data_IF_452764181080
#
_entry.id   IF_452764181080
#
_cell.length_a   1.000
_cell.length_b   1.000
_cell.length_c   1.000
_cell.angle_alpha   90.00
_cell.angle_beta   90.00
_cell.angle_gamma   90.00
#
_symmetry.space_group_name_H-M   'P 1'
#
loop_
_entity.id
_entity.type
_entity.pdbx_description
1 polymer ?
#
# COMPACT_ATOMS: atom_id res chain seq x y z
N UNK A 1 -19.94 6.17 -2.67
CA UNK A 1 -19.51 4.75 -1.86
C UNK A 1 -18.47 5.55 -0.63
N UNK A 2 -17.48 5.97 -1.31
CA UNK A 2 -16.78 6.79 -0.78
C UNK A 2 -17.11 6.77 0.75
N UNK A 3 -18.13 8.32 0.10
CA UNK A 3 -18.24 8.83 1.60
C UNK A 3 -19.13 8.25 2.65
N UNK A 4 -19.55 7.07 2.79
CA UNK A 4 -20.22 5.68 3.67
C UNK A 4 -19.27 5.98 4.57
N UNK A 5 -17.92 4.88 3.72
CA UNK A 5 -16.82 4.93 4.85
C UNK A 5 -16.13 6.33 5.10
N UNK A 6 -16.01 7.05 4.84
CA UNK A 6 -15.59 8.42 5.91
C UNK A 6 -16.37 8.70 6.86
N UNK A 7 -17.88 8.66 6.50
CA UNK A 7 -18.59 8.78 7.82
C UNK A 7 -18.70 7.60 8.28
N UNK A 8 -18.62 6.47 8.19
CA UNK A 8 -18.26 5.16 9.35
C UNK A 8 -17.00 4.99 10.02
N UNK A 9 -15.66 6.22 9.15
CA UNK A 9 -14.40 6.12 9.98
C UNK A 9 -15.01 7.51 11.04
N UNK A 10 -15.55 8.45 10.97
CA UNK A 10 -16.00 9.61 11.58
C UNK A 10 -16.92 9.16 12.30
N UNK A 11 -17.86 8.43 12.45
CA UNK A 11 -19.02 7.85 12.99
C UNK A 11 -18.19 7.27 14.40
N UNK A 12 -17.16 6.32 14.13
CA UNK A 12 -16.25 5.79 15.00
C UNK A 12 -15.58 6.47 16.01
N UNK A 13 -14.90 7.40 15.14
CA UNK A 13 -13.62 8.58 15.82
C UNK A 13 -14.39 9.40 16.64
N UNK A 14 -15.72 9.82 16.35
CA UNK A 14 -16.45 10.58 17.21
C UNK A 14 -18.03 9.98 18.28
N UNK A 15 -17.77 8.44 18.13
CA UNK A 15 -18.66 8.03 18.93
C UNK A 15 -20.16 7.63 18.45
N UNK A 16 -20.35 7.97 17.56
CA UNK A 16 -21.56 7.82 17.00
C UNK A 16 -22.01 6.88 15.46
N UNK A 17 -21.06 5.86 16.01
CA UNK A 17 -21.04 4.35 14.78
C UNK A 17 -22.16 4.17 14.55
N UNK A 18 -22.76 3.47 16.16
CA UNK A 18 -24.09 2.73 16.05
C UNK A 18 -25.17 3.76 15.62
N UNK A 19 -25.16 4.74 15.40
CA UNK A 19 -26.32 5.26 15.29
C UNK A 19 -26.54 6.03 13.73
N UNK A 20 -25.24 5.55 12.73
CA UNK A 20 -24.67 5.49 11.80
C UNK A 20 -25.53 4.46 10.80
N UNK A 21 -25.06 3.43 11.40
CA UNK A 21 -25.14 2.10 11.28
C UNK A 21 -26.83 1.64 11.34
N UNK A 22 -27.33 2.12 12.30
CA UNK A 22 -28.57 2.19 12.14
C UNK A 22 -29.37 2.64 11.41
N UNK A 23 -29.21 4.04 10.94
CA UNK A 23 -29.94 4.70 10.18
C UNK A 23 -29.23 4.09 8.93
N UNK A 24 -28.40 3.46 8.61
CA UNK A 24 -27.97 2.78 7.17
C UNK A 24 -29.15 1.88 7.39
N UNK A 25 -29.30 0.78 8.25
CA UNK A 25 -30.00 -0.28 8.04
C UNK A 25 -31.11 0.13 7.66
N UNK A 26 -32.21 1.31 8.45
CA UNK A 26 -33.13 1.40 7.90
C UNK A 26 -33.73 1.73 6.56
N UNK A 27 -32.50 2.52 6.47
CA UNK A 27 -32.56 3.18 4.79
C UNK A 27 -32.86 2.36 4.02
N UNK A 28 -31.63 1.20 4.06
CA UNK A 28 -31.47 -0.17 3.13
C UNK A 28 -32.86 -1.17 3.50
N UNK A 29 -33.04 -1.69 4.31
CA UNK A 29 -34.36 -2.42 4.58
C UNK A 29 -35.63 -1.73 4.28
N UNK A 30 -35.82 -0.40 4.24
CA UNK A 30 -36.76 0.35 3.80
C UNK A 30 -36.95 0.30 2.12
N UNK A 31 -35.84 0.34 1.57
CA UNK A 31 -35.59 0.47 -0.12
C UNK A 31 -35.27 -1.01 -0.21
N UNK A 32 -35.04 -1.96 0.14
CA UNK A 32 -35.00 -3.69 -0.50
C UNK A 32 -35.70 -4.27 -0.33
N UNK A 33 -35.99 -4.14 1.02
CA UNK A 33 -37.24 -4.95 1.86
C UNK A 33 -38.64 -5.18 1.52
N UNK A 34 -38.93 -6.51 1.19
CA UNK A 34 -40.84 -6.40 0.94
C UNK A 34 -41.15 -5.33 -0.19
N UNK A 35 -40.35 -4.64 -1.05
CA UNK A 35 -40.58 -3.65 -1.90
C UNK A 35 -40.91 -4.45 -3.15
N UNK A 36 -42.37 -3.99 -3.39
CA UNK A 36 -43.34 -4.50 -4.64
C UNK A 36 -42.74 -3.88 -5.90
N UNK A 37 -41.65 -2.84 -5.85
CA UNK A 37 -41.91 -1.91 -6.79
C UNK A 37 -40.47 -2.30 -7.69
N UNK A 38 -39.88 -2.63 -6.97
CA UNK A 38 -38.43 -2.92 -6.84
C UNK A 38 -37.95 -4.80 -7.66
N UNK A 39 -37.71 -4.51 -8.61
CA UNK A 39 -36.99 -5.41 -9.91
C UNK A 39 -35.66 -6.01 -9.36
N UNK A 40 -34.71 -5.23 -9.38
CA UNK A 40 -33.29 -5.40 -8.47
C UNK A 40 -32.66 -4.33 -8.01
N UNK A 41 -31.93 -4.86 -7.30
CA UNK A 41 -31.00 -3.91 -6.72
C UNK A 41 -30.12 -4.42 -5.95
N UNK A 42 -28.98 -3.20 -6.03
CA UNK A 42 -27.77 -3.30 -6.44
C UNK A 42 -26.67 -2.18 -5.54
N UNK A 43 -25.91 -3.11 -4.56
CA UNK A 43 -25.05 -2.37 -3.70
C UNK A 43 -23.69 -2.48 -3.96
N UNK A 44 -23.01 -1.11 -3.98
CA UNK A 44 -21.36 -1.32 -4.15
C UNK A 44 -20.71 -0.46 -3.13
N UNK A 45 -19.72 -0.87 -2.64
CA UNK A 45 -18.85 0.42 -1.62
C UNK A 45 -17.04 -0.83 -1.54
N UNK A 46 -16.57 0.41 -0.89
CA UNK A 46 -14.87 -0.61 -0.83
C UNK A 46 -15.16 -1.40 0.23
N UNK A 47 -15.56 -0.81 1.38
CA UNK A 47 -15.69 -1.95 2.96
C UNK A 47 -17.07 -2.73 2.91
N UNK A 48 -17.16 -3.48 3.01
CA UNK A 48 -18.56 -4.26 3.85
C UNK A 48 -19.24 -3.23 4.97
N UNK A 49 -19.85 -2.59 4.70
CA UNK A 49 -20.88 -1.75 5.66
C UNK A 49 -20.92 -2.90 7.05
N UNK A 50 -20.37 -3.13 8.41
CA UNK A 50 -20.65 -3.81 9.08
C UNK A 50 -21.25 -4.84 8.67
N UNK A 51 -21.01 -6.13 9.52
CA UNK A 51 -20.63 -7.72 9.57
C UNK A 51 -21.95 -8.22 9.46
N UNK A 52 -22.90 -7.51 10.17
CA UNK A 52 -24.44 -8.36 10.74
C UNK A 52 -25.59 -6.84 11.03
N UNK A 53 -25.47 -6.01 11.23
CA UNK A 53 -26.37 -4.87 11.35
C UNK A 53 -26.87 -4.44 10.21
N UNK A 54 -26.19 -4.18 8.95
CA UNK A 54 -27.09 -3.51 8.25
C UNK A 54 -27.71 -3.96 7.46
N UNK A 55 -27.51 -5.73 7.27
CA UNK A 55 -28.20 -6.25 6.35
C UNK A 55 -28.87 -7.50 6.86
N UNK A 56 -29.21 -7.59 8.40
CA UNK A 56 -29.54 -8.36 9.05
C UNK A 56 -31.25 -8.40 8.91
N UNK A 57 -31.62 -7.42 7.86
CA UNK A 57 -33.03 -7.31 7.78
C UNK A 57 -33.58 -7.80 6.25
N UNK A 58 -32.62 -7.91 5.45
CA UNK A 58 -32.52 -8.70 3.65
C UNK A 58 -32.25 -9.84 3.83
N UNK A 59 -32.99 -10.59 3.04
CA UNK A 59 -33.09 -12.09 2.80
C UNK A 59 -32.71 -12.23 1.60
N UNK A 60 -31.70 -12.87 1.15
CA UNK A 60 -31.11 -13.71 -0.20
C UNK A 60 -30.17 -12.58 -0.70
N UNK A 61 -29.61 -12.07 0.60
CA UNK A 61 -27.57 -11.17 -0.83
C UNK A 61 -26.99 -12.11 -1.04
N UNK A 62 -26.41 -12.07 -2.56
CA UNK A 62 -25.47 -12.10 -3.04
C UNK A 62 -24.25 -11.73 -2.84
N UNK A 63 -23.47 -11.55 -2.20
CA UNK A 63 -22.27 -10.55 -1.74
C UNK A 63 -20.91 -11.59 -2.32
N UNK A 64 -20.51 -10.36 -3.01
CA UNK A 64 -19.26 -10.79 -3.61
C UNK A 64 -17.95 -9.50 -3.53
N UNK A 65 -16.63 -10.25 -2.83
CA UNK A 65 -15.59 -9.45 -2.53
C UNK A 65 -14.44 -9.45 -3.97
N UNK A 66 -13.15 -8.77 -3.45
CA UNK A 66 -12.22 -8.56 -4.70
C UNK A 66 -11.71 -10.36 -4.78
N UNK A 67 -11.98 -10.84 -4.53
CA UNK A 67 -11.44 -12.57 -4.28
C UNK A 67 -12.62 -13.33 -4.99
N UNK A 68 -13.79 -12.78 -5.11
CA UNK A 68 -14.29 -14.05 -5.87
C UNK A 68 -14.76 -13.35 -7.62
N UNK A 69 -14.91 -14.63 -8.17
CA UNK A 69 -14.80 -14.46 -9.66
C UNK A 69 -15.92 -13.79 -10.49
N UNK A 70 -17.36 -13.78 -9.67
CA UNK A 70 -18.28 -13.29 -10.22
C UNK A 70 -18.17 -11.47 -10.41
N UNK A 71 -18.34 -11.22 -11.45
CA UNK A 71 -18.48 -9.58 -11.59
C UNK A 71 -17.02 -9.29 -11.63
N UNK A 72 -15.70 -9.64 -11.65
CA UNK A 72 -14.33 -9.50 -11.28
C UNK A 72 -14.00 -8.40 -12.27
N UNK A 73 -14.72 -8.61 -13.62
CA UNK A 73 -14.05 -7.82 -14.90
C UNK A 73 -14.78 -6.55 -15.00
N UNK A 74 -16.01 -5.90 -14.01
CA UNK A 74 -16.72 -5.06 -13.81
C UNK A 74 -16.08 -4.02 -13.39
N UNK A 75 -15.53 -4.20 -12.47
CA UNK A 75 -15.21 -2.85 -11.27
C UNK A 75 -13.76 -2.76 -11.71
N UNK A 76 -13.38 -1.82 -12.98
CA UNK A 76 -11.46 -1.41 -12.89
C UNK A 76 -11.45 -2.45 -14.68
N UNK A 77 -10.53 -1.82 -15.23
CA UNK A 77 -10.42 -2.26 -16.81
C UNK A 77 -9.44 -2.80 -16.89
N UNK A 78 -10.05 -3.86 -17.96
CA UNK A 78 -9.50 -4.96 -18.20
C UNK A 78 -8.09 -5.07 -18.74
N UNK A 79 -6.76 -6.01 -19.54
CA UNK A 79 -5.70 -5.21 -20.13
C UNK A 79 -6.63 -5.01 -21.49
N UNK A 80 -7.48 -5.61 -21.61
CA UNK A 80 -7.56 -5.59 -23.23
C UNK A 80 -7.79 -3.84 -23.28
N UNK A 81 -9.41 -3.74 -22.57
CA UNK A 81 -9.65 -2.45 -22.78
C UNK A 81 -8.29 -1.16 -22.88
N UNK A 82 -7.43 -1.26 -21.52
CA UNK A 82 -6.50 -0.50 -21.64
C UNK A 82 -5.48 -0.70 -22.80
N UNK A 83 -5.28 -1.88 -24.03
CA UNK A 83 -4.55 -1.80 -24.83
C UNK A 83 -5.53 -0.76 -26.21
N UNK A 84 -6.71 -1.12 -26.10
CA UNK A 84 -7.27 0.12 -26.72
C UNK A 84 -7.75 1.30 -26.88
N UNK A 85 -7.18 2.04 -25.36
CA UNK A 85 -7.26 3.14 -25.03
C UNK A 85 -6.10 3.73 -25.41
N UNK A 86 -4.97 3.05 -24.98
CA UNK A 86 -3.23 3.43 -25.53
C UNK A 86 -3.18 3.35 -26.64
N UNK A 87 -4.68 2.27 -27.48
CA UNK A 87 -4.24 2.72 -29.09
C UNK A 87 -5.31 4.41 -29.88
N UNK A 88 -6.34 4.55 -28.90
CA UNK A 88 -6.79 5.41 -28.94
C UNK A 88 -5.98 6.35 -28.76
N UNK A 89 -5.43 7.07 -28.03
CA UNK A 89 -4.66 7.69 -27.63
C UNK A 89 -2.99 7.91 -28.30
N UNK A 90 -2.95 7.24 -28.96
CA UNK A 90 -1.44 6.70 -29.56
C UNK A 90 -0.50 6.40 -28.89
N UNK A 91 -0.77 5.97 -27.62
CA UNK A 91 0.34 5.56 -26.89
C UNK A 91 0.63 4.31 -26.68
N UNK A 92 0.56 3.37 -27.65
CA UNK A 92 0.40 1.74 -27.75
C UNK A 92 1.64 1.13 -27.06
N UNK A 93 2.50 1.88 -27.99
CA UNK A 93 3.95 1.63 -27.46
C UNK A 93 4.25 1.85 -25.78
N UNK A 94 3.87 2.42 -25.23
CA UNK A 94 3.76 3.20 -23.56
C UNK A 94 2.93 1.68 -22.74
N UNK A 95 2.28 0.81 -23.54
CA UNK A 95 1.68 -0.22 -22.59
C UNK A 95 2.38 -1.05 -21.71
N UNK A 96 3.43 -1.32 -21.42
CA UNK A 96 4.26 -1.54 -20.70
C UNK A 96 4.79 -0.84 -19.78
N UNK A 97 4.92 0.60 -19.55
CA UNK A 97 5.13 1.93 -19.14
C UNK A 97 3.89 1.67 -17.85
N UNK A 98 2.31 1.77 -18.54
CA UNK A 98 0.87 1.93 -18.13
C UNK A 98 1.04 0.39 -17.27
N UNK A 99 1.48 -0.49 -17.58
CA UNK A 99 1.22 -2.19 -16.95
C UNK A 99 2.27 -1.49 -15.77
N UNK A 100 3.62 -1.10 -15.46
CA UNK A 100 4.58 -0.75 -14.24
C UNK A 100 3.98 -0.07 -12.93
N UNK A 101 2.88 1.04 -13.81
CA UNK A 101 2.49 1.71 -13.05
C UNK A 101 1.03 1.43 -12.47
N UNK A 102 0.51 1.02 -13.17
CA UNK A 102 -1.24 0.97 -12.93
C UNK A 102 -1.99 -0.54 -12.90
N UNK A 103 -0.84 -1.57 -13.47
CA UNK A 103 -1.58 -2.91 -13.36
C UNK A 103 -1.48 -3.69 -12.14
N UNK A 104 -2.17 -4.59 -11.77
CA UNK A 104 -1.48 -5.55 -10.81
C UNK A 104 -2.51 -5.92 -10.20
N UNK A 105 -3.74 -4.98 -10.06
CA UNK A 105 -4.95 -5.62 -9.46
C UNK A 105 -5.55 -7.00 -9.95
N UNK A 106 -6.08 -7.37 -8.52
CA UNK A 106 -6.64 -8.89 -9.54
C UNK A 106 -7.62 -9.14 -8.31
N UNK A 107 -8.83 -9.25 -9.00
CA UNK A 107 -9.91 -9.67 -8.79
C UNK A 107 -10.31 -10.83 -9.01
N UNK A 108 -10.81 -11.56 -8.46
CA UNK A 108 -11.08 -13.30 -8.50
C UNK A 108 -9.40 -13.79 -9.36
N UNK A 109 -9.78 -13.91 -10.18
CA UNK A 109 -8.63 -14.22 -11.57
C UNK A 109 -8.31 -13.83 -12.75
N UNK A 110 -9.28 -12.20 -12.70
CA UNK A 110 -9.12 -10.87 -13.62
C UNK A 110 -8.28 -10.17 -13.24
N UNK A 111 -7.30 -9.69 -14.15
CA UNK A 111 -6.00 -8.49 -14.21
C UNK A 111 -6.75 -7.73 -14.23
N UNK A 112 -6.86 -6.69 -13.07
CA UNK A 112 -7.46 -4.97 -13.15
C UNK A 112 -6.60 -4.26 -12.86
N UNK A 113 -7.06 -2.99 -13.73
CA UNK A 113 -6.15 -1.88 -13.75
C UNK A 113 -7.57 -0.81 -13.10
N UNK A 114 -6.58 0.25 -12.41
CA UNK A 114 -7.32 1.19 -11.42
C UNK A 114 -7.53 2.39 -12.17
N UNK A 115 -9.30 2.30 -12.41
CA UNK A 115 -9.44 3.26 -13.98
C UNK A 115 -9.41 4.68 -13.33
N UNK A 116 -9.15 5.03 -12.48
CA UNK A 116 -8.86 6.61 -11.76
C UNK A 116 -7.73 7.21 -12.04
N UNK A 117 -6.67 5.91 -11.69
CA UNK A 117 -5.32 6.19 -12.57
C UNK A 117 -5.34 6.47 -14.00
N UNK A 118 -5.84 4.97 -14.57
CA UNK A 118 -5.71 5.17 -16.24
C UNK A 118 -5.96 5.81 -16.99
N UNK A 119 -7.22 6.63 -16.68
CA UNK A 119 -7.74 7.92 -17.22
C UNK A 119 -7.02 9.69 -17.09
N UNK A 120 -6.62 9.40 -15.54
CA UNK A 120 -5.92 10.62 -15.35
C UNK A 120 -4.31 10.21 -16.30
N UNK A 121 -3.52 9.58 -16.54
CA UNK A 121 -2.47 9.25 -17.05
C UNK A 121 -3.28 9.69 -18.51
N UNK A 122 -4.11 8.57 -19.61
CA UNK A 122 -4.54 9.39 -20.60
C UNK A 122 -4.69 10.88 -20.37
N UNK A 123 -4.85 11.15 -19.76
CA UNK A 123 -5.31 12.99 -19.61
C UNK A 123 -4.24 13.83 -19.21
N UNK A 124 -3.44 13.49 -18.59
CA UNK A 124 -1.65 13.50 -18.56
C UNK A 124 -1.12 13.99 -19.44
N UNK A 125 -1.22 13.86 -20.92
CA UNK A 125 -0.68 13.27 -22.12
C UNK A 125 0.49 11.85 -21.75
N UNK A 126 -0.05 11.51 -21.51
CA UNK A 126 0.79 9.77 -20.96
C UNK A 126 1.94 10.50 -20.67
N UNK A 127 2.04 11.27 -19.20
CA UNK A 127 3.08 11.13 -18.73
C UNK A 127 2.54 10.54 -17.26
N UNK A 128 3.55 9.61 -16.58
CA UNK A 128 2.99 8.66 -15.37
C UNK A 128 3.26 9.67 -14.30
N UNK A 129 1.99 9.16 -13.00
CA UNK A 129 2.69 9.56 -12.14
C UNK A 129 1.44 8.72 -10.88
N UNK A 130 1.91 9.33 -9.81
CA UNK A 130 0.92 8.57 -8.84
C UNK A 130 -0.30 9.43 -8.21
N UNK A 131 -1.41 9.37 -9.31
CA UNK A 131 -2.59 9.88 -9.67
C UNK A 131 -3.46 10.06 -8.22
N UNK A 132 -3.22 8.59 -7.49
CA UNK A 132 -3.77 8.28 -6.40
C UNK A 132 -3.62 9.05 -5.08
N UNK A 133 -2.45 9.06 -5.12
CA UNK A 133 -1.58 9.69 -4.09
C UNK A 133 -2.49 10.79 -3.57
N UNK A 134 -3.28 11.61 -4.53
CA UNK A 134 -3.24 12.80 -4.34
C UNK A 134 -4.80 13.05 -4.31
N UNK A 135 -5.61 11.63 -3.65
CA UNK A 135 -6.63 11.47 -3.66
C UNK A 135 -7.58 11.65 -2.01
N UNK A 136 -6.56 12.05 -1.09
CA UNK A 136 -7.26 12.44 0.42
C UNK A 136 -7.76 11.18 0.83
N UNK A 137 -7.46 10.13 0.31
CA UNK A 137 -8.05 8.86 0.92
C UNK A 137 -6.56 7.84 1.75
N UNK A 138 -5.52 8.68 1.97
CA UNK A 138 -4.20 8.20 2.11
C UNK A 138 -3.65 7.88 3.70
N UNK A 139 -4.93 9.08 4.09
CA UNK A 139 -4.81 9.13 5.76
C UNK A 139 -4.76 7.62 6.52
N UNK A 140 -5.65 6.85 5.65
CA UNK A 140 -6.16 5.90 6.04
C UNK A 140 -4.65 4.25 6.29
N UNK A 141 -3.43 4.70 5.33
CA UNK A 141 -2.23 4.15 5.46
C UNK A 141 -1.96 4.72 6.32
N UNK A 142 -1.41 5.91 6.90
CA UNK A 142 -1.07 6.66 7.79
C UNK A 142 -1.58 6.31 9.24
N UNK A 143 -2.65 6.01 9.37
CA UNK A 143 -3.34 5.49 10.33
C UNK A 143 -2.97 4.19 11.06
N UNK A 144 -3.30 2.76 9.44
CA UNK A 144 -2.90 1.98 10.05
C UNK A 144 -1.15 1.52 10.61
N UNK A 145 -0.78 2.38 9.62
CA UNK A 145 1.00 2.29 10.03
C UNK A 145 0.90 3.08 11.19
N UNK A 146 0.16 4.10 11.98
CA UNK A 146 0.43 4.46 13.30
C UNK A 146 -0.13 3.23 14.64
N UNK A 147 -0.73 2.51 13.94
CA UNK A 147 -1.24 1.60 14.95
C UNK A 147 -0.58 0.30 14.71
N UNK A 148 0.62 -0.06 13.14
CA UNK A 148 1.37 -1.13 13.56
C UNK A 148 2.72 -0.96 14.36
N UNK A 149 2.18 -2.97 15.03
CA UNK A 149 3.34 -3.00 15.61
C UNK A 149 4.52 -2.98 14.94
N UNK A 150 5.52 -3.81 15.41
CA UNK A 150 6.85 -3.70 15.00
C UNK A 150 7.05 -4.65 13.52
N UNK A 151 6.30 -5.96 13.89
CA UNK A 151 6.65 -6.96 13.29
C UNK A 151 5.30 -6.46 12.04
N UNK A 152 4.50 -6.13 11.82
CA UNK A 152 3.39 -5.66 11.00
C UNK A 152 4.06 -4.52 10.43
N UNK A 153 4.88 -3.86 10.51
CA UNK A 153 5.28 -2.71 10.19
C UNK A 153 6.90 -3.32 9.67
N UNK A 154 8.01 -4.47 9.84
CA UNK A 154 8.43 -4.70 9.17
C UNK A 154 8.15 -5.34 7.63
N UNK A 155 7.01 -6.06 8.32
CA UNK A 155 6.50 -7.03 6.87
C UNK A 155 5.85 -5.99 6.20
N UNK A 156 4.96 -5.05 6.12
CA UNK A 156 4.85 -4.17 5.55
C UNK A 156 5.82 -3.43 4.69
N UNK A 157 7.15 -3.01 4.67
CA UNK A 157 8.04 -2.39 4.49
C UNK A 157 8.72 -3.71 3.55
N UNK A 158 8.65 -5.06 3.50
CA UNK A 158 9.30 -6.21 2.90
C UNK A 158 8.19 -5.94 1.54
N UNK A 159 7.25 -5.31 1.97
CA UNK A 159 6.31 -5.71 0.74
C UNK A 159 6.75 -4.40 -0.56
N UNK A 160 7.34 -3.69 0.14
CA UNK A 160 7.81 -2.28 -0.61
C UNK A 160 8.92 -2.82 -1.59
N UNK A 161 9.79 -3.43 -0.92
CA UNK A 161 11.02 -4.65 -1.31
C UNK A 161 10.85 -6.00 -2.75
N UNK A 162 9.48 -5.89 -3.02
CA UNK A 162 9.05 -6.62 -3.93
C UNK A 162 8.91 -8.29 -3.23
N UNK A 163 9.01 -8.34 -1.94
CA UNK A 163 8.66 -9.46 -1.20
C UNK A 163 7.24 -9.50 -1.15
N UNK A 164 6.77 -10.79 -0.48
CA UNK A 164 5.15 -11.44 -0.41
C UNK A 164 5.14 -11.60 0.84
N UNK A 165 3.98 -11.79 1.43
CA UNK A 165 3.39 -11.75 3.28
C UNK A 165 2.00 -13.04 2.61
N UNK A 166 2.32 -13.97 3.06
CA UNK A 166 1.20 -15.26 3.35
C UNK A 166 0.59 -14.66 4.89
N UNK A 167 -0.45 -14.27 4.66
CA UNK A 167 -1.78 -14.21 5.43
C UNK A 167 -3.44 -14.70 5.48
N UNK A 168 -4.02 -14.62 6.26
CA UNK A 168 -5.47 -14.73 6.41
C UNK A 168 -5.83 -13.58 6.34
N UNK A 169 -6.80 -13.68 5.24
CA UNK A 169 -8.10 -12.33 4.58
C UNK A 169 -9.60 -12.68 5.06
N UNK A 170 -9.99 -11.89 5.83
CA UNK A 170 -11.19 -11.66 5.72
C UNK A 170 -11.86 -10.45 4.95
N UNK A 171 -12.69 -10.83 3.99
CA UNK A 171 -13.45 -10.21 3.03
C UNK A 171 -14.36 -9.14 3.55
N UNK A 172 -14.83 -9.49 4.83
CA UNK A 172 -15.81 -8.84 5.99
C UNK A 172 -15.50 -8.30 6.55
N UNK A 173 -14.09 -7.53 6.63
CA UNK A 173 -13.39 -6.71 7.94
C UNK A 173 -14.28 -5.60 7.81
N UNK A 174 -14.28 -5.13 8.86
CA UNK A 174 -14.56 -3.39 9.36
C UNK A 174 -13.73 -2.76 10.05
N UNK A 175 -14.35 -1.38 9.74
CA UNK A 175 -12.95 -0.77 10.72
C UNK A 175 -12.51 -0.73 11.86
N UNK A 176 -13.85 -0.45 13.04
CA UNK A 176 -13.66 -0.88 14.20
C UNK A 176 -12.69 -2.25 14.72
N UNK A 177 -12.55 -3.34 13.42
CA UNK A 177 -11.79 -4.54 13.92
C UNK A 177 -10.60 -4.29 13.72
N UNK A 178 -9.83 -3.58 13.00
CA UNK A 178 -8.54 -2.90 12.24
C UNK A 178 -7.60 -2.96 13.78
N UNK A 179 -8.21 -2.38 14.85
CA UNK A 179 -7.52 -2.20 15.96
C UNK A 179 -6.98 -3.55 16.75
N UNK A 180 -7.54 -4.55 16.39
CA UNK A 180 -7.80 -5.73 17.25
C UNK A 180 -6.93 -6.65 17.46
N UNK A 181 -6.75 -6.93 15.39
CA UNK A 181 -5.85 -8.14 14.92
C UNK A 181 -4.85 -7.83 13.93
N UNK A 182 -3.80 -8.13 14.26
CA UNK A 182 -2.98 -7.98 12.59
C UNK A 182 -3.48 -8.18 11.55
N UNK A 183 -4.01 -9.18 11.24
CA UNK A 183 -4.36 -10.18 10.10
C UNK A 183 -5.77 -9.06 9.94
N UNK A 184 -6.28 -8.38 10.47
CA UNK A 184 -7.38 -7.48 9.67
C UNK A 184 -7.04 -6.53 9.20
N UNK A 185 -5.46 -5.84 9.47
CA UNK A 185 -4.55 -4.92 8.85
C UNK A 185 -4.46 -5.07 7.15
N UNK A 186 -4.05 -6.83 7.27
CA UNK A 186 -3.88 -7.39 5.70
C UNK A 186 -5.18 -7.05 5.15
N UNK A 187 -5.85 -7.74 5.69
CA UNK A 187 -7.71 -7.70 4.82
C UNK A 187 -8.20 -6.56 5.22
N UNK A 188 -7.88 -5.14 5.57
CA UNK A 188 -8.42 -4.06 5.14
C UNK A 188 -7.45 -3.75 4.16
N UNK A 189 -6.23 -3.85 4.25
CA UNK A 189 -5.24 -2.91 2.98
C UNK A 189 -5.66 -3.75 2.10
N UNK A 190 -5.96 -4.97 1.82
CA UNK A 190 -6.32 -5.87 0.57
C UNK A 190 -8.04 -5.52 0.13
N UNK A 191 -8.77 -5.52 0.29
CA UNK A 191 -10.26 -4.78 0.38
C UNK A 191 -10.21 -3.38 -0.19
N UNK A 192 -9.49 -2.66 0.29
CA UNK A 192 -9.19 -1.15 0.20
C UNK A 192 -7.98 -0.71 -1.05
N UNK A 193 -7.70 -1.84 -2.01
CA UNK A 193 -6.44 -1.51 -2.71
C UNK A 193 -5.29 -1.53 -2.80
N UNK A 194 -5.17 -1.31 -1.37
CA UNK A 194 -3.58 -1.21 -1.32
C UNK A 194 -3.04 -2.61 -1.26
N UNK A 195 -2.74 -3.56 -1.35
CA UNK A 195 -2.66 -4.79 -1.21
C UNK A 195 -3.38 -5.54 -2.72
N UNK A 196 -2.59 -6.61 -3.50
CA UNK A 196 -3.24 -7.67 -3.78
C UNK A 196 -2.88 -8.81 -3.58
N UNK A 197 -4.37 -9.57 -3.98
CA UNK A 197 -4.19 -11.21 -3.72
C UNK A 197 -3.08 -11.70 -4.95
N UNK A 198 -1.94 -12.51 -4.65
CA UNK A 198 -1.17 -13.11 -5.74
C UNK A 198 -1.91 -14.56 -5.71
N UNK A 199 -1.72 -15.11 -4.55
CA UNK A 199 -2.13 -16.38 -5.02
C UNK A 199 -2.93 -16.22 -3.52
N UNK A 200 -4.43 -17.16 -3.73
CA UNK A 200 -5.57 -17.64 -3.01
C UNK A 200 -6.22 -18.62 -2.87
N UNK A 201 -5.82 -19.49 -1.60
CA UNK A 201 -6.11 -20.66 -1.16
C UNK A 201 -7.08 -20.77 -0.12
N UNK A 202 -8.41 -21.83 -0.21
CA UNK A 202 -9.28 -21.70 1.21
C UNK A 202 -8.65 -23.23 1.62
N UNK A 203 -9.08 -22.58 3.55
CA UNK A 203 -8.21 -23.36 4.38
C UNK A 203 -9.20 -24.36 4.47
N UNK A 204 -9.21 -25.40 5.16
CA UNK A 204 -9.60 -26.22 5.62
C UNK A 204 -11.05 -25.87 6.20
N UNK A 205 -11.08 -24.49 7.06
CA UNK A 205 -11.87 -23.83 7.73
C UNK A 205 -12.70 -23.27 6.95
N UNK A 206 -12.39 -22.77 5.78
CA UNK A 206 -12.87 -21.96 4.73
C UNK A 206 -12.45 -20.66 4.74
N UNK A 207 -11.58 -20.40 5.58
CA UNK A 207 -10.94 -19.35 5.54
C UNK A 207 -9.94 -18.75 4.15
N UNK A 208 -10.10 -17.47 3.44
CA UNK A 208 -8.77 -17.50 2.32
C UNK A 208 -7.66 -17.14 3.01
N UNK A 209 -6.47 -17.92 2.55
CA UNK A 209 -5.08 -17.67 2.68
C UNK A 209 -4.75 -17.38 1.69
N UNK A 210 -3.86 -15.62 1.70
CA UNK A 210 -3.34 -15.75 0.50
C UNK A 210 -2.17 -15.05 0.56
N UNK A 211 -1.53 -15.09 -0.62
CA UNK A 211 0.13 -14.71 -0.90
C UNK A 211 -0.18 -12.97 -1.33
N UNK A 212 0.27 -12.07 -0.40
CA UNK A 212 -0.10 -10.86 -0.54
C UNK A 212 1.15 -9.99 -1.41
N UNK A 213 0.74 -8.76 -1.76
CA UNK A 213 2.10 -8.03 -2.46
C UNK A 213 1.57 -6.68 -2.64
N UNK A 214 2.31 -5.32 -3.07
CA UNK A 214 1.88 -4.17 -3.63
C UNK A 214 1.32 -4.41 -5.18
N UNK A 215 0.46 -4.11 -5.01
CA UNK A 215 -0.48 -4.08 -6.89
C UNK A 215 0.95 -3.69 -8.04
N UNK A 216 1.17 -2.36 -7.88
CA UNK A 216 1.72 -1.55 -8.36
C UNK A 216 3.23 -0.68 -8.05
N UNK A 217 3.49 -0.02 -9.03
CA UNK A 217 4.73 1.08 -8.84
C UNK A 217 4.04 2.75 -7.66
N UNK A 218 3.04 2.94 -8.28
CA UNK A 218 1.98 4.11 -8.05
C UNK A 218 1.65 3.80 -6.53
N UNK A 219 0.85 2.42 -5.87
CA UNK A 219 0.77 2.13 -4.56
C UNK A 219 2.74 1.74 -4.07
N UNK A 220 3.18 1.40 -4.47
CA UNK A 220 4.37 1.42 -3.67
C UNK A 220 5.03 2.51 -3.86
N UNK A 221 4.63 3.55 -3.85
CA UNK A 221 5.01 5.23 -4.02
C UNK A 221 4.37 5.86 -2.69
N UNK A 222 3.06 5.52 -2.60
CA UNK A 222 2.01 5.60 -1.19
C UNK A 222 3.04 5.38 -0.14
N UNK A 223 3.72 3.81 -0.15
CA UNK A 223 3.97 2.97 0.96
C UNK A 223 4.82 3.84 1.27
N UNK A 224 5.80 3.82 0.28
CA UNK A 224 7.00 4.42 0.50
C UNK A 224 7.29 6.12 1.20
N UNK A 225 6.29 7.09 1.03
CA UNK A 225 5.75 8.22 1.51
C UNK A 225 5.46 8.22 2.60
N UNK A 226 4.14 7.25 2.68
CA UNK A 226 4.11 7.11 4.47
C UNK A 226 4.77 6.14 5.23
N UNK A 227 5.51 5.36 4.76
CA UNK A 227 6.98 4.48 5.83
C UNK A 227 7.75 6.05 6.09
N UNK A 228 7.88 6.79 5.00
CA UNK A 228 9.31 8.04 5.13
C UNK A 228 8.60 9.11 6.46
N UNK A 229 7.16 9.47 5.92
CA UNK A 229 6.82 10.30 6.93
C UNK A 229 6.70 9.91 8.27
N UNK A 230 6.69 8.47 8.85
CA UNK A 230 6.87 7.96 10.42
C UNK A 230 8.74 8.10 10.44
N UNK A 231 9.69 7.78 9.44
CA UNK A 231 10.99 8.27 9.25
C UNK A 231 11.43 10.15 9.41
N UNK A 232 10.66 10.75 9.00
CA UNK A 232 10.89 12.13 8.70
C UNK A 232 10.90 12.21 10.32
N UNK A 233 9.63 11.86 11.21
CA UNK A 233 9.90 12.14 12.88
C UNK A 233 10.66 11.59 13.52
N UNK A 234 11.18 10.39 12.84
CA UNK A 234 12.78 10.30 14.01
C UNK A 234 13.83 10.80 13.65
N UNK A 235 13.64 11.42 12.40
CA UNK A 235 15.22 11.70 11.53
C UNK A 235 14.97 13.44 11.40
N UNK A 236 15.65 14.37 12.17
CA UNK A 236 15.41 15.41 11.86
C UNK A 236 16.26 15.82 10.35
N UNK A 237 15.10 17.25 9.49
CA UNK A 237 15.41 17.03 8.20
C UNK A 237 16.61 17.77 7.78
N UNK A 238 17.60 18.76 9.24
CA UNK A 238 18.78 18.92 9.19
C UNK A 238 19.72 18.02 8.55
N UNK A 239 19.48 16.53 9.10
CA UNK A 239 20.56 15.40 8.94
C UNK A 239 20.42 14.75 8.05
N UNK A 240 18.97 15.06 7.44
CA UNK A 240 18.84 14.08 6.29
C UNK A 240 19.60 15.07 5.56
N UNK A 241 19.32 16.21 4.89
CA UNK A 241 19.85 17.31 4.16
C UNK A 241 21.85 16.99 4.05
N UNK A 242 21.81 17.44 5.23
CA UNK A 242 23.18 16.62 5.36
C UNK A 242 23.93 15.13 5.00
N UNK A 243 23.32 14.30 5.54
CA UNK A 243 23.50 13.18 4.41
C UNK A 243 23.63 12.86 2.90
N UNK A 244 22.19 13.61 2.29
CA UNK A 244 22.50 13.91 1.03
C UNK A 244 23.08 14.74 0.39
N UNK A 245 23.58 16.20 1.18
CA UNK A 245 25.06 16.47 0.41
C UNK A 245 26.04 15.80 0.94
N UNK A 246 26.47 15.22 1.99
CA UNK A 246 27.37 14.18 2.24
C UNK A 246 27.83 13.32 0.93
N UNK A 247 26.70 12.41 0.56
CA UNK A 247 26.53 12.02 -0.70
C UNK A 247 27.10 12.20 -2.12
N UNK A 248 26.17 13.53 -2.77
CA UNK A 248 26.46 14.34 -3.65
C UNK A 248 28.19 15.02 -4.06
N UNK A 249 28.57 15.24 -2.81
CA UNK A 249 29.98 15.68 -2.49
C UNK A 249 31.01 14.25 -2.12
N UNK A 250 30.34 13.19 -2.27
CA UNK A 250 31.64 12.05 -1.67
C UNK A 250 32.52 12.23 -0.86
N UNK A 251 31.44 13.09 0.41
CA UNK A 251 32.48 13.05 1.61
C UNK A 251 32.27 11.90 2.65
N UNK A 252 32.59 10.61 2.44
CA UNK A 252 32.71 9.83 2.72
C UNK A 252 32.90 9.99 4.80
N UNK A 253 34.13 10.80 5.11
CA UNK A 253 33.58 11.39 6.49
C UNK A 253 32.52 11.69 6.76
N UNK A 254 32.48 12.98 6.41
CA UNK A 254 30.83 13.63 6.57
C UNK A 254 29.53 12.43 6.59
N UNK A 255 29.85 11.77 5.91
CA UNK A 255 28.55 10.55 5.54
C UNK A 255 28.73 9.97 6.95
N UNK A 256 29.62 9.04 7.05
CA UNK A 256 30.53 8.45 8.25
C UNK A 256 29.41 8.97 9.60
N UNK A 257 30.01 9.85 9.84
CA UNK A 257 29.70 10.50 10.79
C UNK A 257 27.85 11.01 10.90
N UNK A 258 27.39 11.56 9.77
CA UNK A 258 25.77 11.61 10.24
C UNK A 258 25.23 10.26 10.51
N UNK A 259 25.32 9.25 9.89
CA UNK A 259 24.68 7.69 9.81
C UNK A 259 25.20 7.35 11.35
N UNK A 260 26.33 7.61 12.09
CA UNK A 260 26.83 7.38 13.33
C UNK A 260 25.68 7.79 14.45
N UNK A 261 25.85 9.43 14.43
CA UNK A 261 25.01 10.13 15.40
C UNK A 261 23.51 9.25 14.78
N UNK A 262 22.81 9.22 14.09
CA UNK A 262 21.32 9.06 13.57
C UNK A 262 21.61 7.57 14.55
N UNK A 263 22.18 6.60 14.17
CA UNK A 263 22.28 5.44 14.33
C UNK A 263 22.38 5.40 16.34
N UNK A 264 22.88 6.04 17.10
CA UNK A 264 23.11 6.21 18.47
C UNK A 264 21.83 6.70 19.11
N UNK A 265 21.59 7.93 18.24
CA UNK A 265 20.45 8.81 18.95
C UNK A 265 18.95 7.75 18.75
N UNK A 266 19.11 6.80 17.60
CA UNK A 266 17.89 5.35 17.73
C UNK A 266 17.98 4.51 18.14
N UNK A 267 18.94 3.78 18.06
CA UNK A 267 19.74 2.49 19.07
C UNK A 267 19.42 2.78 20.40
N UNK A 268 19.78 4.03 21.03
CA UNK A 268 18.89 3.83 22.45
C UNK A 268 17.51 3.20 22.72
N UNK A 269 16.64 3.13 21.76
CA UNK A 269 15.70 2.87 21.69
C UNK A 269 14.99 1.49 21.48
N UNK A 270 16.22 0.65 20.51
CA UNK A 270 16.09 -0.59 19.94
C UNK A 270 17.81 -1.35 20.15
N UNK A 271 17.58 -1.75 21.42
CA UNK A 271 18.71 -2.70 22.02
C UNK A 271 18.98 -3.92 20.85
N UNK A 272 17.79 -4.15 19.73
CA UNK A 272 17.75 -5.60 19.40
C UNK A 272 17.88 -5.73 17.89
N UNK A 273 18.07 -4.24 17.28
CA UNK A 273 18.10 -3.99 15.72
C UNK A 273 19.07 -5.42 15.02
N UNK A 274 18.33 -6.04 14.47
CA UNK A 274 19.07 -7.30 13.63
C UNK A 274 19.30 -6.94 11.59
N UNK A 275 19.87 -7.47 11.51
CA UNK A 275 20.33 -6.58 9.63
C UNK A 275 19.50 -6.15 9.04
N UNK A 276 18.59 -6.78 9.14
CA UNK A 276 16.96 -6.02 8.81
C UNK A 276 16.55 -4.51 8.88
N UNK A 277 16.90 -4.27 10.31
CA UNK A 277 16.62 -2.68 10.56
C UNK A 277 17.67 -1.84 9.87
N UNK A 278 19.00 -2.35 10.19
CA UNK A 278 19.90 -1.63 9.44
C UNK A 278 19.41 -1.23 7.38
N UNK A 279 18.93 -2.29 7.38
CA UNK A 279 18.65 -2.65 5.94
C UNK A 279 17.48 -1.17 5.79
N UNK A 280 16.45 -1.50 6.54
CA UNK A 280 15.00 -0.44 6.71
C UNK A 280 15.51 0.95 6.80
N UNK A 281 15.97 0.82 7.59
CA UNK A 281 17.00 2.23 8.12
C UNK A 281 17.62 2.99 6.92
N UNK A 282 18.55 2.55 6.31
CA UNK A 282 19.12 2.89 5.19
C UNK A 282 17.81 3.06 3.82
N UNK A 283 17.28 2.30 4.05
CA UNK A 283 16.29 1.67 2.75
C UNK A 283 15.20 3.56 3.00
N UNK A 284 14.90 3.86 4.17
CA UNK A 284 14.25 5.02 4.47
C UNK A 284 15.23 6.09 4.39
N UNK A 285 16.18 6.29 5.00
CA UNK A 285 17.29 7.58 5.07
C UNK A 285 17.37 7.81 3.22
N UNK A 286 17.52 6.87 2.46
CA UNK A 286 17.78 6.56 1.20
C UNK A 286 16.93 7.57 0.25
N UNK A 287 15.45 7.12 0.64
CA UNK A 287 14.36 7.46 0.56
C UNK A 287 14.34 9.24 0.56
N UNK A 288 14.42 9.58 1.39
CA UNK A 288 14.76 11.09 2.13
C UNK A 288 15.45 11.53 0.57
N UNK A 289 15.92 11.04 0.07
CA UNK A 289 16.83 12.06 -0.80
C UNK A 289 16.17 12.44 -1.45
N UNK A 290 16.15 13.72 -2.15
CA UNK A 290 15.52 14.51 -3.45
C UNK A 290 16.09 13.88 -4.59
N UNK A 291 15.28 13.18 -5.45
CA UNK A 291 15.64 13.45 -6.83
C UNK A 291 16.24 11.82 -7.02
N UNK A 292 16.09 10.98 -6.63
CA UNK A 292 16.04 9.81 -6.43
C UNK A 292 14.98 8.79 -6.28
N UNK A 293 15.09 7.62 -7.40
CA UNK A 293 14.12 6.85 -7.28
C UNK A 293 14.96 5.83 -6.63
N UNK A 294 14.39 4.98 -5.28
CA UNK A 294 15.38 3.96 -4.58
C UNK A 294 14.52 2.34 -4.80
N UNK A 295 15.36 1.87 -4.84
CA UNK A 295 15.40 0.36 -5.05
C UNK A 295 16.13 -0.73 -3.98
N UNK A 296 15.30 -1.56 -3.71
CA UNK A 296 16.30 -2.14 -2.71
C UNK A 296 16.00 -4.08 -3.38
N UNK A 297 17.04 -4.69 -2.99
CA UNK A 297 16.96 -6.15 -3.10
C UNK A 297 17.29 -7.15 -4.45
N UNK A 298 17.28 -6.23 -5.38
CA UNK A 298 16.84 -6.79 -6.99
C UNK A 298 18.30 -7.51 -7.25
N UNK A 299 18.19 -8.59 -8.17
CA UNK A 299 19.34 -9.05 -8.85
C UNK A 299 19.92 -8.04 -9.88
N UNK A 300 21.01 -7.72 -10.44
CA UNK A 300 21.66 -6.87 -11.19
C UNK A 300 22.66 -8.08 -11.99
N UNK A 301 22.29 -8.36 -13.59
CA UNK A 301 23.44 -9.26 -13.74
C UNK A 301 23.52 -10.19 -13.22
N UNK A 302 24.96 -10.41 -12.89
CA UNK A 302 25.73 -11.68 -12.09
C UNK A 302 25.75 -11.31 -10.43
N UNK A 303 25.37 -10.15 -9.94
CA UNK A 303 24.92 -9.57 -8.50
C UNK A 303 24.20 -9.08 -8.10
N UNK A 304 23.96 -9.22 -6.47
CA UNK A 304 22.58 -8.54 -5.64
C UNK A 304 23.17 -6.99 -5.41
N UNK A 305 22.66 -6.59 -4.85
CA UNK A 305 22.15 -5.44 -4.50
C UNK A 305 21.63 -4.67 -3.31
N UNK A 306 21.96 -3.94 -2.13
CA UNK A 306 21.25 -3.93 -0.98
C UNK A 306 20.25 -2.80 -1.34
N UNK A 307 20.78 -1.54 -1.83
CA UNK A 307 19.68 -0.90 -2.25
C UNK A 307 20.57 0.33 -3.35
N UNK A 308 19.59 0.57 -4.33
CA UNK A 308 19.77 1.11 -5.55
C UNK A 308 19.18 2.53 -5.61
N UNK A 309 19.95 3.73 -5.57
CA UNK A 309 19.29 4.76 -6.03
C UNK A 309 19.06 5.24 -7.23
N UNK A 310 18.61 5.54 -7.97
CA UNK A 310 18.01 5.65 -9.98
C UNK A 310 17.98 7.01 -9.90
N UNK A 311 18.19 7.89 -10.40
CA UNK A 311 18.28 9.13 -11.01
C UNK A 311 17.20 9.42 -11.41
N UNK A 312 16.15 10.48 -11.07
CA UNK A 312 15.24 10.60 -11.87
C UNK A 312 15.31 12.18 -12.86
N UNK A 313 15.99 12.92 -12.74
CA UNK A 313 16.64 13.46 -14.07
C UNK A 313 18.20 13.19 -14.12
N UNK A 314 18.18 13.80 -15.50
CA UNK A 314 19.78 13.42 -16.38
C UNK A 314 20.48 14.79 -15.33
N UNK A 315 21.81 13.99 -15.58
CA UNK A 315 22.80 14.48 -14.69
C UNK A 315 23.44 14.06 -13.24
N UNK A 316 21.89 13.36 -12.70
CA UNK A 316 22.62 12.78 -11.23
C UNK A 316 23.46 11.52 -11.21
N UNK A 317 24.26 11.15 -10.70
CA UNK A 317 25.05 9.79 -10.42
C UNK A 317 23.89 8.93 -10.18
N UNK A 318 23.94 7.33 -10.69
CA UNK A 318 23.26 5.95 -10.12
C UNK A 318 24.13 6.05 -8.78
N UNK A 319 23.32 5.52 -7.41
CA UNK A 319 24.00 5.10 -6.50
C UNK A 319 24.13 3.31 -6.00
N UNK A 320 24.59 3.03 -5.74
CA UNK A 320 24.28 1.43 -5.03
C UNK A 320 25.24 1.59 -4.04
N UNK A 321 24.61 0.83 -2.61
CA UNK A 321 24.93 0.53 -1.73
C UNK A 321 24.88 -0.83 -1.25
N UNK A 322 25.77 -1.44 -1.06
CA UNK A 322 25.90 -2.50 0.07
C UNK A 322 26.39 -2.46 1.71
N UNK A 323 25.70 -2.94 1.72
CA UNK A 323 25.46 -3.29 3.55
C UNK A 323 26.00 -4.51 4.29
N UNK A 324 27.36 -5.44 3.75
CA UNK A 324 27.65 -6.23 3.22
C UNK A 324 28.84 -6.39 4.91
N UNK A 325 29.08 -5.55 5.33
CA UNK A 325 30.07 -4.82 6.46
C UNK A 325 29.99 -4.35 7.65
N UNK A 326 28.29 -4.09 8.27
CA UNK A 326 28.14 -3.63 9.30
C UNK A 326 28.38 -4.64 10.21
N UNK A 327 29.48 -5.17 10.49
CA UNK A 327 29.73 -6.13 11.78
C UNK A 327 29.53 -5.50 12.60
N UNK A 328 28.83 -6.09 14.12
CA UNK A 328 28.96 -5.67 15.50
C UNK A 328 30.16 -4.82 15.65
N UNK A 329 30.02 -3.77 16.47
CA UNK A 329 31.17 -2.66 17.01
C UNK A 329 31.95 -3.51 17.72
N UNK A 330 33.18 -4.00 18.06
CA UNK A 330 33.79 -5.11 18.96
C UNK A 330 33.42 -4.22 20.06
N UNK A 331 32.93 -4.27 21.19
CA UNK A 331 32.85 -4.30 22.36
C UNK A 331 34.92 -4.01 23.02
N UNK A 332 35.53 -3.14 23.17
CA UNK A 332 36.82 -3.04 23.32
C UNK A 332 36.40 -3.37 24.64
N UNK A 333 37.84 -4.60 25.05
CA UNK A 333 37.67 -5.49 26.55
C UNK A 333 38.31 -4.53 27.73
#
# INVERSE_FOLDING_TARGET
>A
ASDVYKRQQQGYMKGYYEEITLFMRNLFSGGFKDNKHLAFGFLTGILRVAKESIFSGMNNLSINSVLDHKYSAYFGFTPDEVREMAAYYGASDKYDEICEWYDGYRFGKTEIFNPWSVVNYFSNECEPRAFWVSTGSNDVIGEVLAEADEEIYHRLASLVNGETITTYIDTGVIYPQIKKNPSTIYSFLLVTGYLKAVKTTLSFNGDFMCEISLPNREIALVYHKEILQKFETMIPQSTAIAVQEAIFSGDNRKLKTQIQTLLMESVSSFDTAGENFYHGFMLGLCALLGGFFVTSNRESGEGRYDIQLKPVKKGLPGIILSLIHISEPTRPR
#
